data_IF_089149318517
#
_entry.id   IF_089149318517
#
_cell.length_a   1.000
_cell.length_b   1.000
_cell.length_c   1.000
_cell.angle_alpha   90.00
_cell.angle_beta   90.00
_cell.angle_gamma   90.00
#
_symmetry.space_group_name_H-M   'P 1'
#
loop_
_entity.id
_entity.type
_entity.pdbx_description
1 polymer ?
#
# COMPACT_ATOMS: atom_id res chain seq x y z
N UNK A 1 -1.58 -9.32 -7.47
CA UNK A 1 0.32 -10.15 -6.90
C UNK A 1 0.13 -11.09 -6.26
N UNK A 2 -1.19 -11.49 -5.24
CA UNK A 2 -1.61 -12.34 -4.27
C UNK A 2 -3.06 -12.76 -4.45
N UNK A 3 -2.93 -14.57 -4.36
CA UNK A 3 -4.08 -15.05 -5.08
C UNK A 3 -4.90 -15.23 -3.81
N UNK A 4 -4.51 -16.47 -2.90
CA UNK A 4 -4.60 -16.26 -1.23
C UNK A 4 -3.78 -16.06 -0.61
N UNK A 5 -4.33 -15.68 0.63
CA UNK A 5 -3.79 -15.23 2.09
C UNK A 5 -4.42 -16.27 3.14
N UNK A 6 -3.39 -17.01 3.58
CA UNK A 6 -4.09 -17.26 4.92
C UNK A 6 -2.98 -17.91 5.97
N UNK A 7 -3.03 -16.46 7.45
CA UNK A 7 -2.18 -17.37 8.17
C UNK A 7 -3.14 -18.23 9.12
N UNK A 8 -2.25 -19.29 9.28
CA UNK A 8 -3.09 -20.52 10.26
C UNK A 8 -3.52 -20.12 11.29
N UNK A 9 -4.55 -20.37 11.80
CA UNK A 9 -5.95 -19.63 12.90
C UNK A 9 -5.00 -19.71 14.64
N UNK A 10 -3.91 -20.60 15.00
CA UNK A 10 -2.78 -20.55 16.00
C UNK A 10 -1.91 -19.03 15.58
N UNK A 11 -1.66 -18.93 14.74
CA UNK A 11 -1.14 -16.99 14.45
C UNK A 11 -1.96 -16.15 13.71
N UNK A 12 -2.94 -16.42 13.80
CA UNK A 12 -3.85 -15.00 13.92
C UNK A 12 -3.74 -13.70 14.89
N UNK A 13 -3.78 -12.41 14.30
CA UNK A 13 -3.33 -11.51 15.49
C UNK A 13 -1.82 -11.31 15.46
N UNK A 14 -1.08 -11.78 15.17
CA UNK A 14 0.36 -11.72 15.71
C UNK A 14 1.21 -11.29 14.60
N UNK A 15 0.61 -10.57 13.74
CA UNK A 15 1.13 -9.58 12.72
C UNK A 15 1.62 -10.29 11.64
N UNK A 16 1.57 -11.48 11.19
CA UNK A 16 1.82 -12.69 10.11
C UNK A 16 0.94 -11.79 8.56
N UNK A 17 0.12 -11.65 8.79
CA UNK A 17 -1.02 -11.32 7.89
C UNK A 17 -0.53 -10.16 6.99
N UNK A 18 -0.20 -8.91 8.15
CA UNK A 18 0.69 -7.76 7.39
C UNK A 18 2.50 -8.08 6.98
N UNK A 19 2.80 -9.04 7.48
CA UNK A 19 4.25 -9.55 6.77
C UNK A 19 3.63 -10.31 5.32
N UNK A 20 3.16 -10.74 5.12
CA UNK A 20 2.69 -12.03 3.84
C UNK A 20 2.67 -10.27 2.89
N UNK A 21 1.61 -9.63 3.16
CA UNK A 21 0.85 -8.72 2.34
C UNK A 21 1.97 -7.93 2.00
N UNK A 22 3.00 -7.45 3.25
CA UNK A 22 3.88 -6.67 3.00
C UNK A 22 5.55 -7.61 1.74
N UNK A 23 5.24 -8.38 2.27
CA UNK A 23 6.02 -9.25 1.42
C UNK A 23 5.53 -9.33 0.03
N UNK A 24 4.35 -9.68 -0.20
CA UNK A 24 3.94 -9.75 -1.51
C UNK A 24 3.99 -8.50 -2.14
N UNK A 25 3.79 -7.17 -1.86
CA UNK A 25 4.44 -5.76 -2.44
C UNK A 25 5.88 -5.66 -2.53
N UNK A 26 6.76 -5.98 -1.96
CA UNK A 26 7.76 -6.02 -2.01
C UNK A 26 8.24 -6.93 -3.59
N UNK A 27 7.88 -7.91 -3.66
CA UNK A 27 7.89 -8.58 -4.98
C UNK A 27 7.52 -7.52 -6.50
N UNK A 28 6.34 -6.86 -5.54
CA UNK A 28 5.72 -6.23 -6.73
C UNK A 28 6.61 -5.07 -7.28
N UNK A 29 7.19 -4.28 -6.41
CA UNK A 29 8.45 -3.63 -6.23
C UNK A 29 9.69 -4.07 -7.10
N UNK A 30 10.05 -5.73 -6.81
CA UNK A 30 11.29 -5.83 -7.70
C UNK A 30 11.09 -5.98 -9.07
N UNK A 31 9.70 -6.69 -9.59
CA UNK A 31 9.27 -6.83 -10.87
C UNK A 31 8.92 -5.56 -11.56
N UNK A 32 8.83 -3.99 -10.68
CA UNK A 32 7.99 -2.95 -11.06
C UNK A 32 6.76 -3.10 -11.69
N UNK A 33 5.85 -3.55 -11.11
CA UNK A 33 4.76 -3.59 -11.57
C UNK A 33 3.71 -3.03 -10.27
N UNK A 34 2.22 -2.58 -10.61
CA UNK A 34 1.34 -2.41 -9.82
C UNK A 34 0.28 -3.75 -9.45
N UNK A 35 0.20 -3.49 -8.32
CA UNK A 35 -0.22 -4.69 -7.60
C UNK A 35 -1.53 -4.60 -6.87
N UNK A 36 -2.52 -5.30 -7.08
CA UNK A 36 -3.88 -5.55 -6.23
C UNK A 36 -4.09 -7.19 -5.62
N UNK A 37 -4.38 -7.55 -4.78
CA UNK A 37 -5.39 -8.86 -4.76
C UNK A 37 -5.98 -8.86 -5.41
N UNK A 38 -5.95 -10.38 -5.70
CA UNK A 38 -7.66 -10.80 -6.08
C UNK A 38 -9.21 -10.87 -5.14
N UNK A 39 -9.89 -10.54 -6.01
CA UNK A 39 -11.73 -10.24 -5.59
C UNK A 39 -11.94 -12.08 -6.23
N UNK A 40 -13.29 -11.67 -4.76
CA UNK A 40 -13.52 -11.56 -4.35
C UNK A 40 -12.37 -11.92 -2.55
N UNK A 41 -11.77 -10.56 -1.77
CA UNK A 41 -11.23 -10.94 -0.46
C UNK A 41 -12.60 -11.20 0.79
N UNK A 42 -11.59 -12.74 1.60
CA UNK A 42 -12.42 -12.55 2.51
C UNK A 42 -12.79 -10.93 3.38
N UNK A 43 -13.51 -11.32 4.34
CA UNK A 43 -13.68 -10.33 5.65
C UNK A 43 -12.31 -9.77 6.15
N UNK A 44 -12.20 -10.92 6.59
CA UNK A 44 -10.42 -10.60 7.52
C UNK A 44 -9.30 -10.02 6.72
N UNK A 45 -9.31 -10.77 5.15
CA UNK A 45 -8.27 -10.11 3.98
C UNK A 45 -8.73 -8.33 3.85
N UNK A 46 -10.06 -8.31 3.77
CA UNK A 46 -10.69 -7.16 3.62
C UNK A 46 -9.84 -5.92 4.56
N UNK A 47 -10.23 -6.23 5.66
CA UNK A 47 -9.61 -5.66 6.75
C UNK A 47 -8.23 -5.68 7.05
N UNK A 48 -7.21 -6.49 6.57
CA UNK A 48 -5.83 -6.97 6.65
C UNK A 48 -5.16 -5.71 5.82
N UNK A 49 -5.95 -5.73 4.70
CA UNK A 49 -5.40 -4.95 2.98
C UNK A 49 -5.76 -3.20 3.53
N UNK A 50 -7.14 -3.24 3.84
CA UNK A 50 -7.15 -2.03 4.47
C UNK A 50 -6.14 -1.09 5.29
N UNK A 51 -6.29 -1.61 6.58
CA UNK A 51 -5.27 -1.76 7.40
C UNK A 51 -4.34 -1.08 6.73
N UNK A 52 -3.47 -2.24 6.33
CA UNK A 52 -2.45 -2.01 5.38
C UNK A 52 -1.96 -0.76 4.17
N UNK A 53 -2.73 -0.55 3.72
CA UNK A 53 -2.89 0.08 2.56
C UNK A 53 -2.60 1.80 3.34
N UNK A 54 -4.01 1.98 4.20
CA UNK A 54 -4.43 3.20 5.09
C UNK A 54 -3.25 3.36 6.15
N UNK A 55 -2.49 2.43 6.45
CA UNK A 55 -0.80 2.62 7.14
C UNK A 55 0.25 3.52 6.36
N UNK A 56 0.27 2.56 5.76
CA UNK A 56 1.50 2.49 4.18
C UNK A 56 1.55 4.14 3.80
N UNK A 57 0.47 4.70 3.13
CA UNK A 57 0.22 5.53 2.76
C UNK A 57 0.02 6.76 3.77
N UNK A 58 -0.46 6.72 4.73
CA UNK A 58 -0.15 7.85 6.22
C UNK A 58 1.12 8.01 6.32
N UNK A 59 2.08 6.96 6.26
CA UNK A 59 3.35 6.88 7.17
C UNK A 59 3.81 7.77 5.61
N UNK A 60 3.83 7.71 4.67
CA UNK A 60 4.11 8.29 3.06
C UNK A 60 4.00 9.54 2.96
N UNK A 61 2.56 10.25 3.71
CA UNK A 61 1.89 11.01 3.50
C UNK A 61 3.06 12.11 4.78
N UNK A 62 3.21 11.87 5.89
CA UNK A 62 3.86 12.08 7.01
C UNK A 62 5.16 12.67 6.54
N UNK A 63 5.91 11.76 5.32
CA UNK A 63 7.20 11.78 5.12
C UNK A 63 7.20 12.80 4.21
N UNK A 64 6.24 12.85 3.26
CA UNK A 64 6.51 13.81 2.09
C UNK A 64 6.18 15.59 2.52
N UNK A 65 5.19 15.45 3.69
CA UNK A 65 4.94 16.85 4.72
C UNK A 65 6.28 17.10 4.96
N UNK A 66 7.31 16.41 5.46
CA UNK A 66 8.61 16.90 6.09
C UNK A 66 9.60 17.46 4.73
N UNK A 67 9.20 17.23 3.68
CA UNK A 67 10.04 17.75 2.68
C UNK A 67 10.26 19.09 2.45
N UNK A 68 11.25 20.12 2.32
CA UNK A 68 11.73 21.20 2.87
C UNK A 68 10.93 22.49 1.74
N UNK A 69 10.74 21.92 0.55
CA UNK A 69 10.53 23.15 -0.61
C UNK A 69 9.12 22.72 -0.37
N UNK A 70 7.96 23.63 -0.87
CA UNK A 70 6.26 23.61 -0.08
C UNK A 70 6.30 22.93 -1.83
N UNK A 71 6.74 22.77 -2.90
CA UNK A 71 6.19 22.19 -4.50
C UNK A 71 6.63 20.68 -4.05
N UNK A 72 7.39 20.17 -3.59
CA UNK A 72 7.87 19.02 -2.86
C UNK A 72 7.08 18.15 -2.22
N UNK A 73 5.90 19.20 -1.28
CA UNK A 73 5.21 18.33 -0.94
C UNK A 73 3.62 18.32 -1.89
N UNK A 74 3.64 18.94 -3.06
CA UNK A 74 2.13 18.00 -3.60
C UNK A 74 2.32 17.31 -4.10
N UNK A 75 1.67 16.23 -3.92
CA UNK A 75 1.65 14.82 -4.41
C UNK A 75 0.52 14.09 -4.96
N UNK A 76 0.91 13.72 -6.09
CA UNK A 76 -0.24 12.61 -6.94
C UNK A 76 -0.06 11.53 -6.92
N UNK A 77 -1.61 10.61 -7.37
CA UNK A 77 -1.82 9.19 -6.64
C UNK A 77 -1.41 8.27 -7.52
N UNK A 78 -0.26 9.23 -8.52
CA UNK A 78 0.56 8.47 -9.19
C UNK A 78 1.93 7.84 -9.06
N UNK A 79 2.48 9.04 -7.95
CA UNK A 79 3.27 9.33 -7.68
C UNK A 79 3.40 8.11 -5.72
N UNK A 80 2.16 8.01 -5.35
CA UNK A 80 2.23 7.31 -4.19
C UNK A 80 1.92 6.06 -5.15
N UNK A 81 1.44 5.44 -6.21
CA UNK A 81 1.77 4.52 -6.74
C UNK A 81 2.58 4.01 -6.89
N UNK A 82 3.61 4.29 -8.10
CA UNK A 82 4.99 4.16 -7.89
C UNK A 82 5.96 3.88 -7.00
N UNK A 83 5.73 4.79 -5.47
CA UNK A 83 6.74 4.05 -4.62
C UNK A 83 5.76 3.16 -3.65
N UNK A 84 4.65 2.85 -3.63
CA UNK A 84 4.13 1.72 -2.72
C UNK A 84 3.50 0.48 -3.70
N UNK A 85 3.65 0.49 -4.74
CA UNK A 85 3.50 -0.54 -5.99
C UNK A 85 1.35 -0.84 -6.39
N UNK A 86 1.20 0.08 -4.84
CA UNK A 86 -0.72 -0.02 -5.29
C UNK A 86 -0.98 0.19 -6.25
N UNK A 87 -2.24 -0.58 -6.88
CA UNK A 87 -2.89 0.30 -7.97
C UNK A 87 -3.48 1.88 -7.57
N UNK A 88 -4.10 2.35 -8.91
CA UNK A 88 -4.24 3.76 -8.48
C UNK A 88 -5.94 3.74 -7.81
N UNK A 89 -6.50 2.77 -8.36
CA UNK A 89 -8.10 2.33 -7.91
C UNK A 89 -7.88 2.06 -6.25
N UNK A 90 -6.83 1.22 -5.52
CA UNK A 90 -6.81 0.74 -3.93
C UNK A 90 -6.24 1.98 -3.38
N UNK A 91 -5.33 2.91 -4.05
CA UNK A 91 -5.13 4.41 -3.53
C UNK A 91 -5.82 5.34 -3.62
N UNK A 92 -6.67 5.40 -4.21
CA UNK A 92 -8.00 6.63 -4.53
C UNK A 92 -8.74 5.86 -3.34
N UNK A 93 -9.35 4.23 -3.07
CA UNK A 93 -10.11 3.76 -2.76
C UNK A 93 -9.81 4.42 -1.38
N UNK A 94 -8.70 3.89 -0.98
CA UNK A 94 -8.40 3.81 0.04
C UNK A 94 -8.23 5.56 0.96
N UNK A 95 -7.92 6.57 -0.08
CA UNK A 95 -7.54 8.05 0.26
C UNK A 95 -9.13 8.85 0.45
N UNK A 96 -10.46 8.45 -0.22
CA UNK A 96 -11.90 8.31 -0.13
C UNK A 96 -12.16 8.42 0.88
N UNK A 97 -11.59 6.52 1.30
CA UNK A 97 -12.77 6.57 2.79
C UNK A 97 -11.84 6.84 4.10
N UNK A 98 -10.37 7.16 4.22
CA UNK A 98 -9.90 8.07 5.15
C UNK A 98 -10.70 9.58 4.82
N UNK A 99 -11.57 9.74 4.20
CA UNK A 99 -11.85 11.45 4.27
C UNK A 99 -10.15 12.27 3.75
N UNK A 100 -9.41 11.96 3.08
CA UNK A 100 -8.08 12.29 2.64
C UNK A 100 -7.90 13.33 1.78
N UNK A 101 -8.78 12.83 0.68
CA UNK A 101 -8.73 13.30 -0.95
C UNK A 101 -10.12 14.24 -0.86
N UNK A 102 -9.35 15.41 -1.34
CA UNK A 102 -10.62 16.02 -1.78
C UNK A 102 -11.03 16.91 -2.54
N UNK A 103 -12.05 16.90 -3.24
CA UNK A 103 -12.85 17.51 -4.63
C UNK A 103 -12.86 18.90 -4.33
N UNK A 104 -12.19 20.27 -5.10
CA UNK A 104 -11.90 21.60 -5.22
C UNK A 104 -11.91 21.92 -6.56
N UNK A 105 -13.14 22.82 -7.15
CA UNK A 105 -13.21 23.49 -8.66
C UNK A 105 -12.48 22.38 -9.64
N UNK A 106 -12.87 21.14 -9.62
CA UNK A 106 -12.86 20.06 -10.89
C UNK A 106 -11.91 19.26 -10.26
N UNK A 107 -10.79 19.85 -9.27
CA UNK A 107 -9.83 18.49 -9.12
C UNK A 107 -10.00 18.13 -7.93
N UNK A 108 -8.94 16.82 -7.74
CA UNK A 108 -8.84 16.24 -6.29
C UNK A 108 -7.42 16.44 -6.09
N UNK A 109 -7.13 17.05 -4.38
CA UNK A 109 -6.66 16.84 -3.91
C UNK A 109 -6.30 16.10 -2.60
N UNK A 110 -5.11 16.27 -2.25
CA UNK A 110 -4.67 15.23 -0.83
C UNK A 110 -4.26 15.81 0.22
N UNK A 111 -5.03 15.86 1.25
CA UNK A 111 -5.55 16.82 2.69
C UNK A 111 -4.21 16.48 3.75
N UNK A 112 -3.12 16.58 3.99
CA UNK A 112 -2.03 16.08 4.63
C UNK A 112 -1.40 16.92 5.81
N UNK A 113 -3.01 16.97 6.46
CA UNK A 113 -3.40 17.79 8.04
C UNK A 113 -3.00 16.79 9.05
N UNK A 114 -1.66 17.11 9.91
CA UNK A 114 -1.08 16.58 10.81
C UNK A 114 -2.18 15.54 11.55
N UNK A 115 -3.28 16.69 12.01
CA UNK A 115 -4.26 16.14 13.27
C UNK A 115 -4.62 14.80 12.78
N UNK A 116 -4.82 14.89 11.33
CA UNK A 116 -5.97 13.86 10.41
C UNK A 116 -4.93 12.47 10.08
N UNK A 117 -3.33 12.70 10.02
CA UNK A 117 -2.85 11.77 9.54
C UNK A 117 -2.66 10.65 10.94
N UNK A 118 -2.63 11.75 11.72
CA UNK A 118 -1.99 11.07 13.29
C UNK A 118 -3.12 10.26 14.00
N UNK A 119 -4.40 10.98 13.98
CA UNK A 119 -5.77 10.05 14.01
C UNK A 119 -5.88 8.75 13.04
N UNK A 120 -6.00 9.13 11.96
CA UNK A 120 -6.00 7.98 10.92
C UNK A 120 -4.83 6.49 11.81
N UNK A 121 -3.54 6.97 12.17
CA UNK A 121 -2.46 6.39 12.26
C UNK A 121 -2.71 5.89 13.17
N UNK A 122 -3.10 5.92 14.32
CA UNK A 122 -3.38 5.83 15.90
C UNK A 122 -4.75 4.46 15.48
N UNK A 123 -5.54 4.73 14.62
CA UNK A 123 -6.63 3.55 14.45
C UNK A 123 -6.25 2.28 13.71
N UNK A 124 -4.87 2.18 12.90
CA UNK A 124 -4.75 1.26 11.72
C UNK A 124 -3.50 0.19 12.34
N UNK A 125 -3.86 0.45 13.68
CA UNK A 125 -2.65 -0.57 14.15
C UNK A 125 -1.60 -0.55 14.14
N UNK A 126 -0.54 -1.38 14.88
CA UNK A 126 1.06 -1.51 14.46
C UNK A 126 1.38 -1.97 13.30
N UNK A 127 2.62 -1.84 12.85
CA UNK A 127 3.35 -2.18 11.06
C UNK A 127 2.80 -3.69 11.46
N UNK A 128 3.25 -4.44 12.22
CA UNK A 128 3.05 -6.01 12.18
C UNK A 128 4.47 -6.28 12.04
N UNK A 129 5.27 -7.65 11.28
CA UNK A 129 6.19 -7.84 11.57
C UNK A 129 6.83 -7.17 10.20
N UNK A 130 8.47 -6.52 10.61
CA UNK A 130 8.84 -5.86 9.00
C UNK A 130 8.81 -6.54 8.03
N UNK A 131 8.88 -6.31 6.64
CA UNK A 131 9.89 -7.00 5.81
C UNK A 131 10.94 -6.20 5.62
N UNK A 132 12.50 -6.97 5.66
CA UNK A 132 13.34 -6.24 5.10
C UNK A 132 13.54 -6.67 3.63
N UNK A 133 14.08 -5.89 2.73
CA UNK A 133 14.01 -6.09 1.20
C UNK A 133 15.39 -6.46 0.99
N UNK A 134 16.56 -6.25 1.51
CA UNK A 134 18.03 -7.05 1.78
C UNK A 134 17.95 -8.15 1.58
N UNK A 135 16.80 -8.93 2.37
CA UNK A 135 16.51 -10.14 2.61
C UNK A 135 15.87 -11.14 1.52
N UNK A 136 15.49 -10.44 0.25
CA UNK A 136 15.31 -11.01 -0.51
C UNK A 136 16.18 -11.58 -1.64
N UNK A 137 15.88 -12.60 -1.63
CA UNK A 137 17.07 -13.15 -2.42
C UNK A 137 16.00 -13.87 -3.86
N UNK A 138 15.35 -13.04 -4.84
CA UNK A 138 14.81 -12.82 -5.60
C UNK A 138 14.44 -12.37 -7.19
N UNK A 139 14.14 -13.19 -8.05
CA UNK A 139 14.45 -12.51 -9.74
C UNK A 139 13.07 -12.94 -10.08
N UNK A 140 12.72 -11.75 -10.76
CA UNK A 140 11.26 -12.69 -11.48
C UNK A 140 11.33 -13.57 -12.84
N UNK A 141 10.73 -14.44 -12.90
CA UNK A 141 10.89 -15.68 -13.64
C UNK A 141 10.61 -14.37 -15.72
N UNK A 142 11.16 -14.47 -16.30
CA UNK A 142 11.26 -14.11 -17.56
C UNK A 142 10.78 -15.11 -18.10
N UNK A 143 9.17 -15.16 -18.11
CA UNK A 143 9.02 -15.62 -19.36
C UNK A 143 9.09 -15.09 -20.78
N UNK A 144 10.09 -15.64 -21.36
CA UNK A 144 10.40 -14.80 -23.13
C UNK A 144 8.59 -15.97 -24.09
N UNK A 145 7.94 -14.44 -24.49
CA UNK A 145 7.41 -14.65 -25.44
C UNK A 145 8.17 -15.94 -26.59
N UNK A 146 8.34 -17.31 -26.34
CA UNK A 146 8.50 -18.61 -26.84
C UNK A 146 7.77 -19.13 -28.46
N UNK A 147 6.77 -18.19 -28.07
CA UNK A 147 5.65 -18.97 -28.60
C UNK A 147 4.92 -17.74 -29.79
N UNK A 148 5.96 -17.00 -30.00
CA UNK A 148 4.87 -16.04 -31.34
C UNK A 148 6.97 -15.99 -31.86
N UNK A 149 7.02 -17.11 -32.85
CA UNK A 149 8.05 -17.15 -33.95
C UNK A 149 7.52 -18.15 -35.00
#
# INVERSE_FOLDING_TARGET
NLACILPLPQHQRKGYGKFIISFSYALSRIEQKLGSPEKPLSDLGKVSYESFWARRLLIMLQDIRQRKDPEDRMVSIQELAENTSFTLVDIHNTLNRLQILRYMQGNWYINVNPKILEYHLAKCGGEGVPVDPSKIHWTPHLTSDRWFR
#
